data_IF_596242302013
#
_entry.id   IF_596242302013
#
_cell.length_a   1.000
_cell.length_b   1.000
_cell.length_c   1.000
_cell.angle_alpha   90.00
_cell.angle_beta   90.00
_cell.angle_gamma   90.00
#
_symmetry.space_group_name_H-M   'P 1'
#
loop_
_entity.id
_entity.type
_entity.pdbx_description
1 polymer ?
#
# COMPACT_ATOMS: atom_id res chain seq x y z
N UNK A 1 -17.14 24.37 8.92
CA UNK A 1 -16.67 23.15 8.03
C UNK A 1 -16.08 21.90 8.02
N UNK A 2 -15.94 20.42 8.02
CA UNK A 2 -15.25 19.06 8.09
C UNK A 2 -14.00 19.12 7.33
N UNK A 3 -12.71 18.57 7.71
CA UNK A 3 -11.84 18.50 7.19
C UNK A 3 -11.25 16.97 6.99
N UNK A 4 -10.94 16.13 5.90
CA UNK A 4 -10.68 14.98 5.49
C UNK A 4 -9.38 14.76 4.88
N UNK A 5 -8.19 14.11 4.97
CA UNK A 5 -7.50 13.28 4.38
C UNK A 5 -7.29 12.18 3.96
N UNK A 6 -7.20 11.90 2.36
CA UNK A 6 -7.18 11.09 1.77
C UNK A 6 -5.99 10.46 1.00
N UNK A 7 -5.75 9.45 0.75
CA UNK A 7 -4.53 8.59 -0.22
C UNK A 7 -5.61 7.51 -1.36
N UNK A 8 -4.71 7.86 -2.68
CA UNK A 8 -5.69 7.65 -3.78
C UNK A 8 -4.50 7.09 -4.21
N UNK A 9 -4.55 5.90 -5.47
CA UNK A 9 -3.21 5.35 -6.34
C UNK A 9 -4.23 5.65 -7.33
N UNK A 10 -3.67 7.30 -8.33
CA UNK A 10 -3.94 7.45 -9.54
C UNK A 10 -3.38 7.33 -10.82
N UNK A 11 -3.58 7.26 -11.94
CA UNK A 11 -2.56 7.43 -13.21
C UNK A 11 -2.39 8.80 -13.74
N UNK A 12 -1.30 9.31 -14.20
CA UNK A 12 -1.53 10.80 -14.51
C UNK A 12 -0.73 10.78 -15.60
N UNK A 13 -1.37 11.97 -16.62
CA UNK A 13 -0.27 12.04 -17.75
C UNK A 13 -0.26 13.80 -17.62
N UNK A 14 0.88 14.88 -18.05
CA UNK A 14 0.91 15.95 -18.05
C UNK A 14 -0.09 16.32 -19.21
N UNK A 15 -1.20 16.82 -19.22
CA UNK A 15 -2.25 17.66 -20.44
C UNK A 15 -2.49 19.40 -19.77
N UNK A 16 -2.57 20.21 -21.18
CA UNK A 16 -3.09 21.31 -20.97
C UNK A 16 -4.60 21.35 -20.70
N UNK A 17 -4.89 22.12 -19.80
CA UNK A 17 -6.52 23.07 -19.32
C UNK A 17 -7.60 22.19 -20.63
N UNK A 18 -7.36 22.86 -21.83
CA UNK A 18 -8.41 22.89 -23.04
C UNK A 18 -8.35 21.32 -23.25
N UNK A 19 -7.00 20.88 -23.43
CA UNK A 19 -7.51 19.55 -24.05
C UNK A 19 -7.40 18.42 -23.31
N UNK A 20 -7.56 18.70 -21.84
CA UNK A 20 -8.13 18.03 -21.02
C UNK A 20 -9.86 18.18 -20.85
N UNK A 21 -10.02 19.66 -20.93
CA UNK A 21 -11.63 19.87 -21.11
C UNK A 21 -12.39 19.03 -22.53
N UNK A 22 -11.72 18.76 -23.49
CA UNK A 22 -12.06 17.99 -24.45
C UNK A 22 -12.53 16.42 -24.19
N UNK A 23 -11.01 16.10 -23.65
CA UNK A 23 -11.16 14.89 -23.19
C UNK A 23 -12.18 14.26 -22.19
N UNK A 24 -12.95 15.40 -21.42
CA UNK A 24 -13.68 15.53 -20.33
C UNK A 24 -14.86 15.58 -20.44
N UNK A 25 -15.02 16.12 -21.35
CA UNK A 25 -16.51 17.08 -22.39
C UNK A 25 -16.77 17.78 -21.73
N UNK A 26 -16.13 18.41 -20.65
CA UNK A 26 -16.83 19.78 -19.28
C UNK A 26 -16.12 20.55 -19.85
N UNK A 27 -16.64 22.06 -19.59
CA UNK A 27 -15.67 23.51 -19.55
C UNK A 27 -15.42 23.34 -17.94
N UNK A 28 -14.35 23.38 -17.00
CA UNK A 28 -13.74 24.07 -16.17
C UNK A 28 -13.95 24.72 -15.79
N UNK A 29 -12.48 25.86 -16.51
CA UNK A 29 -12.78 27.40 -15.98
C UNK A 29 -11.52 28.28 -17.68
N UNK A 30 -12.03 28.79 -17.62
CA UNK A 30 -11.48 29.90 -18.65
C UNK A 30 -9.83 30.05 -18.67
N UNK A 31 -9.37 29.57 -19.92
CA UNK A 31 -7.72 29.93 -19.71
C UNK A 31 -7.09 28.38 -20.84
N UNK A 32 -6.01 28.48 -20.78
CA UNK A 32 -4.89 26.99 -21.06
C UNK A 32 -3.93 26.84 -20.26
N UNK A 33 -3.98 26.72 -18.78
CA UNK A 33 -3.06 26.80 -18.10
C UNK A 33 -2.70 24.76 -18.22
N UNK A 34 -1.10 24.90 -17.72
CA UNK A 34 -0.33 23.43 -17.97
C UNK A 34 -0.77 22.49 -16.39
N UNK A 35 -1.08 21.61 -16.70
CA UNK A 35 -1.76 20.44 -15.24
C UNK A 35 -1.78 19.24 -16.11
N UNK A 36 -2.25 18.13 -15.66
CA UNK A 36 -1.98 16.98 -15.43
C UNK A 36 -3.58 16.15 -15.63
N UNK A 37 -3.89 15.47 -16.26
CA UNK A 37 -5.20 14.67 -16.77
C UNK A 37 -5.02 13.19 -15.59
N UNK A 38 -5.85 13.18 -14.30
CA UNK A 38 -5.69 12.08 -13.76
C UNK A 38 -6.96 11.42 -14.38
N UNK A 39 -6.19 10.24 -13.96
CA UNK A 39 -7.42 8.92 -14.22
C UNK A 39 -7.35 8.11 -12.57
N UNK A 40 -8.45 8.08 -12.35
CA UNK A 40 -8.44 6.70 -11.13
C UNK A 40 -8.68 5.09 -11.17
N UNK A 41 -8.87 4.80 -10.90
CA UNK A 41 -9.29 3.09 -10.37
C UNK A 41 -10.24 2.94 -11.45
N UNK A 42 -11.39 3.49 -11.11
CA UNK A 42 -12.42 3.13 -10.96
C UNK A 42 -12.66 4.00 -12.78
N UNK A 43 -11.85 4.26 -13.42
CA UNK A 43 -11.95 4.97 -14.45
C UNK A 43 -12.64 6.48 -14.13
N UNK A 44 -12.85 7.21 -13.09
CA UNK A 44 -12.99 8.66 -12.93
C UNK A 44 -11.85 9.52 -13.52
N UNK A 45 -12.60 10.26 -14.02
CA UNK A 45 -11.62 11.16 -14.75
C UNK A 45 -11.54 12.70 -14.21
N UNK A 46 -10.21 13.50 -13.85
CA UNK A 46 -10.14 14.67 -13.62
C UNK A 46 -8.97 15.21 -14.33
N UNK A 47 -8.97 16.46 -13.85
CA UNK A 47 -8.03 17.60 -14.22
C UNK A 47 -7.11 18.19 -13.02
N UNK A 48 -6.43 18.03 -13.07
CA UNK A 48 -5.36 19.05 -11.85
C UNK A 48 -4.46 20.21 -11.97
N UNK A 49 -4.44 21.50 -12.05
CA UNK A 49 -3.05 22.08 -12.19
C UNK A 49 -2.02 21.91 -11.47
N UNK A 50 -0.94 22.25 -12.32
CA UNK A 50 0.41 21.71 -12.29
C UNK A 50 0.98 21.28 -10.79
N UNK A 51 0.76 22.77 -10.17
CA UNK A 51 1.43 23.18 -9.02
C UNK A 51 0.86 22.50 -7.89
N UNK A 52 -0.70 22.41 -7.91
CA UNK A 52 -1.65 21.75 -7.05
C UNK A 52 -1.44 20.09 -6.90
N UNK A 53 -0.85 19.47 -7.90
CA UNK A 53 -1.05 17.88 -8.65
C UNK A 53 0.47 17.51 -8.24
N UNK A 54 1.61 18.66 -8.40
CA UNK A 54 2.47 18.51 -7.64
C UNK A 54 3.00 18.36 -6.00
N UNK A 55 2.02 19.08 -5.97
CA UNK A 55 2.05 19.33 -4.45
C UNK A 55 0.97 17.83 -3.35
N UNK A 56 -0.13 17.36 -4.35
CA UNK A 56 -0.64 16.71 -3.47
C UNK A 56 -0.23 15.19 -4.10
N UNK A 57 0.30 14.80 -4.79
CA UNK A 57 0.50 13.65 -5.47
C UNK A 57 2.42 13.58 -5.54
N UNK A 58 2.53 12.42 -5.48
CA UNK A 58 4.20 11.69 -5.95
C UNK A 58 4.00 10.27 -6.44
N UNK A 59 5.36 10.47 -7.60
CA UNK A 59 5.23 9.08 -7.98
C UNK A 59 5.56 7.48 -7.10
N UNK A 60 5.05 6.55 -7.36
CA UNK A 60 5.00 5.41 -6.82
C UNK A 60 6.06 4.80 -6.43
N UNK A 61 7.48 5.60 -7.23
CA UNK A 61 8.95 5.04 -7.20
C UNK A 61 9.04 6.60 -6.13
N UNK A 62 9.60 6.44 -4.67
CA UNK A 62 9.99 7.35 -4.06
C UNK A 62 9.03 7.99 -2.92
N UNK A 63 8.00 7.40 -2.47
CA UNK A 63 7.21 7.16 -1.67
C UNK A 63 7.34 7.19 -0.47
N UNK A 64 6.39 8.38 0.67
CA UNK A 64 6.52 8.50 1.96
C UNK A 64 6.04 7.18 3.05
N UNK A 65 6.46 6.98 4.07
CA UNK A 65 6.11 5.92 4.40
C UNK A 65 4.77 5.59 4.91
N UNK A 66 3.50 6.82 4.66
CA UNK A 66 2.11 6.65 4.81
C UNK A 66 1.83 5.98 3.52
N UNK A 67 2.24 6.55 2.23
CA UNK A 67 1.61 6.11 1.17
C UNK A 67 1.95 4.82 0.91
N UNK A 68 3.22 3.98 1.52
CA UNK A 68 3.72 2.93 1.36
C UNK A 68 2.64 1.83 2.02
N UNK A 69 2.58 2.17 3.83
CA UNK A 69 0.88 1.20 4.59
C UNK A 69 -0.13 1.51 3.45
N UNK A 70 -0.39 2.29 3.03
CA UNK A 70 -1.71 2.20 2.32
C UNK A 70 -1.57 1.46 0.91
N UNK A 71 -0.36 1.81 0.52
CA UNK A 71 0.08 0.06 -0.83
C UNK A 71 -0.17 -1.22 0.14
N UNK A 72 0.38 -1.34 1.40
CA UNK A 72 0.59 -2.48 1.60
C UNK A 72 -0.85 -3.18 2.60
N UNK A 73 -1.80 -2.30 2.34
CA UNK A 73 -3.16 -2.67 2.72
C UNK A 73 -3.96 -3.37 2.13
N UNK A 74 -3.17 -2.69 0.46
CA UNK A 74 -3.94 -3.05 -0.69
C UNK A 74 -3.11 -4.23 -1.35
N UNK A 75 -2.40 -5.03 -0.54
CA UNK A 75 -1.61 -6.23 -0.93
C UNK A 75 -0.39 -6.24 -1.61
N UNK A 76 0.23 -5.19 -1.95
CA UNK A 76 1.63 -4.96 -2.62
C UNK A 76 2.35 -5.44 -1.41
N UNK A 77 3.37 -5.75 -2.35
CA UNK A 77 4.89 -5.69 -1.57
C UNK A 77 5.32 -3.90 -1.47
N UNK A 78 5.86 -3.83 -0.23
CA UNK A 78 6.50 -2.18 -0.75
C UNK A 78 7.80 -2.68 0.23
N UNK A 79 8.94 -1.32 -0.44
CA UNK A 79 10.39 -1.88 0.13
C UNK A 79 11.13 -0.49 0.28
N UNK A 80 12.04 -0.34 0.48
CA UNK A 80 12.55 0.87 0.49
C UNK A 80 14.15 0.64 -0.59
N UNK A 81 14.37 1.83 -1.17
CA UNK A 81 15.19 1.85 -2.41
C UNK A 81 16.77 1.77 -1.25
N UNK A 82 17.03 2.50 0.00
CA UNK A 82 17.96 2.37 0.48
C UNK A 82 17.96 1.59 1.93
N UNK A 83 17.51 0.17 1.42
CA UNK A 83 17.78 -0.85 2.16
C UNK A 83 19.26 -1.55 1.92
N UNK A 84 20.16 -1.85 2.96
CA UNK A 84 21.06 -2.51 2.67
C UNK A 84 21.32 -4.27 1.68
N UNK A 85 19.78 -4.91 1.90
CA UNK A 85 20.25 -6.12 1.24
C UNK A 85 18.98 -5.93 -0.07
N UNK A 86 19.38 -7.05 -0.89
CA UNK A 86 18.91 -7.25 -2.29
C UNK A 86 16.90 -7.94 -1.75
N UNK A 87 16.62 -7.63 -2.87
CA UNK A 87 15.05 -8.31 -2.49
C UNK A 87 14.36 -8.63 -1.61
N UNK A 88 14.87 -7.54 -0.58
CA UNK A 88 13.76 -7.12 0.69
C UNK A 88 12.64 -7.05 0.55
N UNK A 89 11.50 -6.95 1.50
CA UNK A 89 10.19 -6.32 1.27
C UNK A 89 9.40 -6.71 2.55
N UNK A 90 8.58 -6.06 2.85
CA UNK A 90 7.50 -5.95 3.12
C UNK A 90 6.05 -6.06 2.83
N UNK A 91 5.04 -7.17 3.06
CA UNK A 91 3.85 -7.29 3.06
C UNK A 91 2.75 -6.61 4.29
N UNK A 92 1.56 -6.45 4.22
CA UNK A 92 0.53 -6.63 5.23
C UNK A 92 0.31 -8.41 5.27
N UNK A 93 0.12 -8.78 6.48
CA UNK A 93 -0.62 -10.31 6.41
C UNK A 93 -1.54 -10.11 6.98
N UNK A 94 -2.82 -10.57 6.81
CA UNK A 94 -4.25 -10.70 6.92
C UNK A 94 -4.17 -11.71 8.35
N UNK A 95 -5.24 -11.37 9.14
CA UNK A 95 -5.75 -12.38 10.19
C UNK A 95 -5.10 -13.89 9.93
N UNK A 96 -4.59 -14.59 10.44
CA UNK A 96 -4.43 -16.01 10.41
C UNK A 96 -5.01 -16.46 11.12
N UNK A 97 -6.50 -17.15 10.83
CA UNK A 97 -7.77 -17.98 11.41
C UNK A 97 -7.43 -19.70 10.81
N UNK A 98 -6.82 -20.28 11.85
CA UNK A 98 -6.84 -21.92 12.07
C UNK A 98 -7.72 -22.93 12.60
N UNK A 99 -8.48 -23.13 12.32
CA UNK A 99 -9.30 -24.38 13.50
C UNK A 99 -7.97 -25.30 14.44
N UNK A 100 -8.77 -25.56 15.54
CA UNK A 100 -7.74 -26.73 16.39
C UNK A 100 -7.64 -27.74 15.42
N UNK A 101 -6.18 -28.24 16.41
CA UNK A 101 -5.88 -29.76 15.72
C UNK A 101 -6.59 -31.19 15.48
N UNK A 102 -7.94 -31.11 16.60
CA UNK A 102 -8.95 -32.31 16.22
C UNK A 102 -10.00 -31.91 15.26
N UNK A 103 -9.86 -30.37 14.75
CA UNK A 103 -11.11 -30.34 14.10
C UNK A 103 -11.20 -31.28 12.43
N UNK A 104 -12.18 -31.31 12.33
CA UNK A 104 -13.05 -32.05 11.25
C UNK A 104 -12.56 -31.33 9.48
N UNK A 105 -12.52 -30.16 9.98
CA UNK A 105 -12.80 -28.96 8.72
C UNK A 105 -11.30 -29.06 8.08
N UNK A 106 -11.51 -29.64 6.27
CA UNK A 106 -10.50 -29.09 5.60
C UNK A 106 -9.55 -28.14 4.74
N UNK A 107 -7.96 -28.52 5.38
CA UNK A 107 -7.13 -27.29 5.31
C UNK A 107 -6.08 -27.26 6.54
N UNK A 108 -5.89 -25.95 6.30
CA UNK A 108 -4.51 -25.96 7.45
C UNK A 108 -5.00 -25.75 9.18
N UNK A 109 -4.05 -26.13 9.85
CA UNK A 109 -4.72 -26.66 11.28
C UNK A 109 -3.71 -26.12 12.12
N UNK A 110 -4.09 -25.77 13.48
CA UNK A 110 -3.33 -25.35 14.63
C UNK A 110 -1.98 -26.71 14.37
N UNK A 111 -0.77 -26.48 14.62
CA UNK A 111 0.00 -27.81 14.39
C UNK A 111 0.65 -27.81 16.37
N UNK A 112 1.31 -28.59 16.29
CA UNK A 112 1.75 -28.97 17.81
C UNK A 112 3.23 -27.54 18.75
N UNK A 113 3.70 -27.18 17.42
CA UNK A 113 4.35 -26.09 17.94
C UNK A 113 3.38 -24.83 18.27
N UNK A 114 2.35 -24.33 17.69
CA UNK A 114 1.42 -23.34 18.49
C UNK A 114 0.50 -24.00 19.38
N UNK A 115 -0.14 -24.96 19.67
CA UNK A 115 -0.54 -25.38 20.51
C UNK A 115 -0.08 -25.65 22.14
N UNK A 116 1.20 -26.13 21.97
CA UNK A 116 2.02 -26.30 23.16
C UNK A 116 1.55 -24.45 24.11
N UNK A 117 1.67 -23.40 23.02
CA UNK A 117 1.30 -22.31 24.39
C UNK A 117 0.13 -21.24 24.01
N UNK A 118 -0.85 -22.15 23.21
CA UNK A 118 -2.42 -21.59 23.31
C UNK A 118 -3.29 -22.77 23.95
N UNK A 119 -3.06 -23.89 24.46
CA UNK A 119 -3.65 -24.80 24.38
C UNK A 119 -3.65 -26.01 23.48
N UNK A 120 -3.93 -27.42 24.13
CA UNK A 120 -4.43 -28.41 23.30
C UNK A 120 -5.89 -27.96 23.07
N UNK A 121 -6.58 -28.51 21.46
CA UNK A 121 -7.51 -28.26 20.78
C UNK A 121 -7.81 -26.90 20.99
N UNK A 122 -6.94 -25.67 20.69
CA UNK A 122 -7.06 -24.59 21.01
C UNK A 122 -7.41 -23.68 19.42
N UNK A 123 -8.52 -22.85 18.86
CA UNK A 123 -8.11 -22.29 17.32
C UNK A 123 -7.15 -21.43 17.49
N UNK A 124 -6.53 -20.84 16.80
CA UNK A 124 -5.58 -19.89 16.79
C UNK A 124 -6.41 -18.96 15.63
N UNK A 125 -6.54 -17.41 16.65
CA UNK A 125 -6.94 -16.61 15.97
C UNK A 125 -5.65 -15.09 15.86
N UNK A 126 -5.32 -15.17 15.03
CA UNK A 126 -4.14 -13.72 14.99
C UNK A 126 -4.80 -12.74 14.31
N UNK A 127 -4.19 -11.77 15.38
CA UNK A 127 -4.02 -10.18 14.55
C UNK A 127 -3.67 -10.27 13.34
N UNK A 128 -3.87 -8.86 12.43
CA UNK A 128 -3.15 -8.94 11.12
C UNK A 128 -2.28 -8.32 11.55
N UNK A 129 -0.76 -8.25 10.67
CA UNK A 129 0.33 -7.95 11.08
C UNK A 129 1.09 -7.90 9.75
N UNK A 130 2.48 -7.40 9.64
CA UNK A 130 3.70 -6.94 8.73
C UNK A 130 4.21 -7.85 9.43
N UNK A 131 4.56 -8.36 7.56
CA UNK A 131 5.74 -9.35 7.94
C UNK A 131 6.83 -9.17 6.65
N UNK A 132 8.14 -9.41 6.78
CA UNK A 132 9.49 -8.48 6.84
C UNK A 132 9.98 -9.99 4.92
N UNK A 133 10.38 -9.85 4.26
CA UNK A 133 11.61 -10.69 3.49
C UNK A 133 12.29 -10.63 3.94
N UNK A 134 13.57 -11.09 4.42
CA UNK A 134 14.90 -10.35 5.16
C UNK A 134 15.67 -10.60 3.92
N UNK A 135 16.68 -9.76 3.55
CA UNK A 135 17.61 -10.13 3.10
C UNK A 135 18.58 -11.44 3.01
N UNK A 136 18.22 -12.61 3.67
CA UNK A 136 18.79 -13.67 4.00
C UNK A 136 17.65 -14.76 3.61
N UNK A 137 16.57 -14.22 3.06
CA UNK A 137 15.26 -15.12 2.17
C UNK A 137 14.91 -15.61 3.42
N UNK A 138 14.60 -14.90 4.52
CA UNK A 138 13.80 -15.22 6.13
C UNK A 138 12.66 -14.98 5.96
N UNK A 139 11.50 -15.35 6.12
CA UNK A 139 10.24 -14.60 6.85
C UNK A 139 10.10 -13.93 8.16
N UNK A 140 10.02 -12.99 8.19
CA UNK A 140 10.39 -12.21 9.75
C UNK A 140 8.65 -11.62 9.71
N UNK A 141 7.66 -12.58 11.09
CA UNK A 141 6.57 -11.88 10.80
C UNK A 141 6.77 -10.85 12.25
N UNK A 142 5.87 -9.57 12.36
CA UNK A 142 5.68 -8.94 13.18
C UNK A 142 6.93 -7.97 12.93
N UNK A 143 7.04 -7.38 11.66
CA UNK A 143 8.36 -6.44 11.11
C UNK A 143 7.58 -5.13 12.13
N UNK A 144 8.30 -4.62 12.87
CA UNK A 144 8.17 -3.08 13.35
C UNK A 144 9.11 -1.93 12.85
N UNK A 145 8.67 -1.13 12.27
CA UNK A 145 9.07 0.24 11.10
C UNK A 145 9.83 0.98 12.30
N UNK A 146 10.99 1.02 12.01
CA UNK A 146 12.18 1.75 12.87
C UNK A 146 11.62 3.69 12.02
N UNK A 147 12.36 4.54 13.21
CA UNK A 147 12.04 6.24 13.39
C UNK A 147 12.87 6.28 11.44
N UNK A 148 13.54 5.86 11.12
CA UNK A 148 14.21 5.66 10.27
C UNK A 148 13.56 5.35 9.01
N UNK A 149 12.70 4.25 8.88
CA UNK A 149 11.68 3.84 7.72
C UNK A 149 10.56 4.69 7.58
N UNK A 150 9.82 5.07 8.90
CA UNK A 150 8.37 5.89 9.78
C UNK A 150 9.36 7.19 8.71
N UNK A 151 10.24 8.30 8.90
CA UNK A 151 10.97 9.40 8.05
C UNK A 151 10.98 8.94 6.46
N UNK A 152 11.41 7.69 5.92
CA UNK A 152 11.83 8.09 4.20
C UNK A 152 10.89 8.13 3.50
N UNK A 153 11.39 8.87 2.63
CA UNK A 153 10.86 8.98 1.25
C UNK A 153 11.09 7.90 -0.03
N UNK A 154 11.81 6.87 0.10
CA UNK A 154 12.04 6.08 -0.88
C UNK A 154 11.28 4.89 -1.05
N UNK A 155 10.28 4.92 -0.06
CA UNK A 155 9.59 3.93 -0.83
C UNK A 155 9.13 3.25 -1.88
N UNK A 156 8.76 2.25 -2.51
CA UNK A 156 8.59 1.56 -3.72
C UNK A 156 7.74 0.91 -3.47
N UNK A 157 6.99 0.87 -4.78
CA UNK A 157 5.94 -0.82 -4.80
C UNK A 157 7.06 -1.89 -5.00
N UNK A 158 7.07 -3.03 -5.27
CA UNK A 158 8.16 -4.22 -5.58
C UNK A 158 7.03 -5.16 -6.31
N UNK A 159 7.75 -6.40 -7.17
CA UNK A 159 6.86 -7.42 -7.52
C UNK A 159 7.44 -8.27 -7.07
#
# INVERSE_FOLDING_TARGET
>A
MKEYIGVKLIKAEPMNLIDAEEKLQKKIKPGNEPGYLVVYQDGYMSWSPKEQFKEAYRETDGMTFGFAIEAAKQGFKIARAGWNGKGMFVVLMDALKLPAHSSQEPGAKVNDRTAKYIGEDTPLESQPYFAMWTAQGKWQPGWLASQADMLAEDWRIVS
#
